data_IF_256389203304
#
_entry.id   IF_256389203304
#
_cell.length_a   1.000
_cell.length_b   1.000
_cell.length_c   1.000
_cell.angle_alpha   90.00
_cell.angle_beta   90.00
_cell.angle_gamma   90.00
#
_symmetry.space_group_name_H-M   'P 1'
#
loop_
_entity.id
_entity.type
_entity.pdbx_description
1 polymer ?
#
# COMPACT_ATOMS: atom_id res chain seq x y z
N UNK A 1 6.79 14.55 -11.77
CA UNK A 1 7.37 15.19 -11.99
C UNK A 1 7.18 16.54 -12.87
N UNK A 2 7.30 17.46 -12.34
CA UNK A 2 6.62 18.88 -13.72
C UNK A 2 8.05 19.15 -14.07
N UNK A 3 8.04 19.37 -15.76
CA UNK A 3 8.99 19.73 -16.62
C UNK A 3 8.50 21.23 -16.47
N UNK A 4 7.69 21.94 -15.78
CA UNK A 4 6.62 23.39 -17.14
C UNK A 4 7.85 24.55 -16.22
N UNK A 5 8.85 24.21 -15.18
CA UNK A 5 9.25 25.27 -14.80
C UNK A 5 11.03 25.00 -15.44
N UNK A 6 11.07 24.14 -16.51
CA UNK A 6 11.99 24.44 -17.13
C UNK A 6 11.96 24.23 -18.43
N UNK A 7 11.04 24.09 -19.20
CA UNK A 7 10.78 24.05 -20.51
C UNK A 7 10.16 25.20 -21.11
N UNK A 8 10.63 26.09 -22.07
CA UNK A 8 10.10 27.09 -22.99
C UNK A 8 9.28 26.66 -24.67
N UNK A 9 8.33 27.37 -25.22
CA UNK A 9 7.83 27.53 -26.30
C UNK A 9 8.56 26.97 -27.50
N UNK A 10 8.85 25.56 -28.26
CA UNK A 10 9.60 25.73 -29.33
C UNK A 10 10.87 24.40 -28.86
N UNK A 11 11.48 24.78 -27.73
CA UNK A 11 12.33 23.45 -27.51
C UNK A 11 11.80 21.94 -27.50
N UNK A 12 13.20 21.15 -28.16
CA UNK A 12 13.36 20.16 -28.18
C UNK A 12 13.65 19.46 -27.40
N UNK A 13 12.97 18.67 -26.55
CA UNK A 13 13.75 17.88 -24.96
C UNK A 13 13.74 16.10 -25.49
N UNK A 14 15.28 15.59 -25.29
CA UNK A 14 15.07 14.56 -25.39
C UNK A 14 15.34 13.95 -24.14
N UNK A 15 14.58 13.09 -23.07
CA UNK A 15 15.05 12.17 -22.10
C UNK A 15 15.49 11.26 -22.53
N UNK A 16 16.97 11.63 -21.95
CA UNK A 16 17.83 10.30 -22.18
C UNK A 16 18.23 9.53 -20.78
N UNK A 17 18.26 8.17 -20.94
CA UNK A 17 18.69 7.31 -19.60
C UNK A 17 17.67 7.64 -17.84
N UNK A 18 16.14 7.81 -18.68
CA UNK A 18 15.09 7.27 -18.20
C UNK A 18 14.89 5.65 -18.05
N UNK A 19 15.58 5.12 -16.72
CA UNK A 19 15.38 4.21 -16.89
C UNK A 19 13.72 3.28 -15.98
N UNK A 20 13.00 3.08 -16.26
CA UNK A 20 11.33 2.50 -15.73
C UNK A 20 12.07 0.93 -15.01
N UNK A 21 12.26 1.34 -13.46
CA UNK A 21 12.57 -0.11 -12.73
C UNK A 21 10.72 -0.26 -12.65
N UNK A 22 10.68 -1.63 -13.03
CA UNK A 22 9.25 -2.18 -12.35
C UNK A 22 9.86 -2.81 -10.93
N UNK A 23 8.52 -1.89 -10.03
CA UNK A 23 8.79 -2.27 -8.73
C UNK A 23 8.34 -3.73 -8.78
N UNK A 24 8.83 -4.65 -8.65
CA UNK A 24 8.68 -5.90 -8.91
C UNK A 24 7.62 -6.14 -7.52
N UNK A 25 8.45 -5.31 -6.45
CA UNK A 25 7.84 -5.57 -5.00
C UNK A 25 6.58 -4.05 -4.28
N UNK A 26 5.55 -3.98 -5.04
CA UNK A 26 4.52 -3.20 -4.78
C UNK A 26 3.69 -4.17 -3.83
N UNK A 27 4.49 -3.71 -2.69
CA UNK A 27 3.36 -4.48 -1.56
C UNK A 27 2.81 -3.49 -0.99
N UNK A 28 1.18 -4.07 -1.35
CA UNK A 28 0.04 -3.24 -0.77
C UNK A 28 -0.40 -3.05 0.69
N UNK A 29 -0.03 -2.53 1.13
CA UNK A 29 -0.67 -2.44 2.53
C UNK A 29 -1.55 -3.15 3.03
N UNK A 30 -2.17 -3.74 2.06
CA UNK A 30 -3.33 -4.62 2.46
C UNK A 30 -3.01 -5.84 2.38
N UNK A 31 -1.71 -6.47 2.00
CA UNK A 31 -1.52 -7.75 1.95
C UNK A 31 -0.71 -7.79 3.22
N UNK A 32 -1.27 -8.67 3.73
CA UNK A 32 -1.34 -8.46 5.15
C UNK A 32 0.17 -9.54 5.35
N UNK A 33 -0.22 -10.65 4.84
CA UNK A 33 0.36 -11.96 4.87
C UNK A 33 2.09 -12.11 4.40
N UNK A 34 1.88 -10.74 2.67
CA UNK A 34 3.69 -10.34 2.21
C UNK A 34 3.42 -11.44 0.72
N UNK A 35 2.26 -12.03 0.80
CA UNK A 35 2.42 -13.14 -0.65
C UNK A 35 2.63 -12.50 -2.03
N UNK A 36 2.10 -11.46 -1.80
CA UNK A 36 2.20 -10.30 -3.43
C UNK A 36 1.22 -10.22 -3.64
N UNK A 37 -0.34 -11.30 -3.09
CA UNK A 37 -1.49 -10.79 -3.80
C UNK A 37 -2.26 -10.08 -2.39
N UNK A 38 -3.52 -9.50 -2.41
CA UNK A 38 -4.48 -9.31 -1.46
C UNK A 38 -5.78 -9.96 -2.08
N UNK A 39 -5.79 -10.97 -0.84
CA UNK A 39 -6.97 -11.69 -0.80
C UNK A 39 -7.65 -12.00 0.36
N UNK A 40 -8.37 -13.08 0.62
CA UNK A 40 -9.58 -13.63 1.53
C UNK A 40 -8.01 -14.32 2.88
N UNK A 41 -6.86 -14.79 2.47
CA UNK A 41 -6.22 -14.88 3.43
C UNK A 41 -5.44 -13.72 3.83
N UNK A 42 -5.12 -12.72 3.97
CA UNK A 42 -4.92 -11.57 4.09
C UNK A 42 -6.16 -11.08 5.37
N UNK A 43 -7.43 -10.52 4.95
CA UNK A 43 -8.61 -10.39 5.73
C UNK A 43 -8.65 -11.54 6.83
N UNK A 44 -8.03 -12.79 6.26
CA UNK A 44 -8.06 -14.21 7.60
C UNK A 44 -7.02 -13.70 8.71
N UNK A 45 -6.25 -12.79 8.19
CA UNK A 45 -4.92 -12.40 8.95
C UNK A 45 -5.23 -11.26 10.33
N UNK A 46 -6.01 -10.26 9.56
CA UNK A 46 -6.75 -9.51 10.75
C UNK A 46 -7.47 -9.84 11.53
N UNK A 47 -8.54 -10.94 10.93
CA UNK A 47 -9.76 -11.29 11.63
C UNK A 47 -9.06 -12.44 12.95
N UNK A 48 -7.83 -13.12 13.07
CA UNK A 48 -7.33 -13.62 14.02
C UNK A 48 -7.51 -12.54 15.38
N UNK A 49 -6.67 -11.78 15.03
CA UNK A 49 -6.72 -10.43 15.96
C UNK A 49 -7.99 -9.73 16.26
N UNK A 50 -9.26 -9.94 16.13
CA UNK A 50 -10.37 -8.92 15.96
C UNK A 50 -10.19 -8.63 17.20
N UNK A 51 -10.38 -7.54 18.11
CA UNK A 51 -10.73 -6.79 19.65
C UNK A 51 -9.29 -6.72 19.82
N UNK A 52 -8.03 -7.15 19.69
CA UNK A 52 -6.81 -6.64 20.44
C UNK A 52 -6.66 -5.18 19.99
N UNK A 53 -6.18 -4.26 21.39
CA UNK A 53 -5.83 -3.06 21.11
C UNK A 53 -4.04 -2.91 20.91
N UNK A 54 -3.97 -2.13 20.26
CA UNK A 54 -2.20 -2.28 19.59
C UNK A 54 -1.61 -0.86 20.17
N UNK A 55 -0.73 -0.85 20.57
CA UNK A 55 0.53 0.66 19.92
C UNK A 55 1.96 0.67 18.82
N UNK A 56 2.14 1.69 18.82
CA UNK A 56 3.41 1.94 17.65
C UNK A 56 4.89 1.08 18.82
N UNK A 57 5.22 0.38 17.59
CA UNK A 57 4.83 0.27 16.27
C UNK A 57 3.62 -0.36 15.82
N UNK A 58 2.88 0.00 15.23
CA UNK A 58 1.38 -0.84 14.68
C UNK A 58 1.54 -2.13 14.19
N UNK A 59 1.16 -3.17 14.16
CA UNK A 59 0.97 -4.78 13.38
C UNK A 59 0.72 -4.22 12.30
N UNK A 60 1.07 -5.23 11.29
CA UNK A 60 0.36 -5.16 9.74
C UNK A 60 -1.19 -5.61 10.19
N UNK A 61 -1.60 -5.82 10.81
CA UNK A 61 -2.93 -6.08 11.11
C UNK A 61 -4.09 -4.96 11.52
N UNK A 62 -3.58 -4.35 12.37
CA UNK A 62 -3.85 -2.78 12.75
C UNK A 62 -3.43 -1.69 11.55
N UNK A 63 -4.70 -1.80 10.39
CA UNK A 63 -4.26 -1.41 8.84
C UNK A 63 -4.52 -0.07 9.14
N UNK A 64 -4.97 0.62 9.97
CA UNK A 64 -5.48 1.98 10.06
C UNK A 64 -5.14 2.70 10.84
N UNK A 65 -4.08 2.09 11.74
CA UNK A 65 -2.76 2.33 12.48
C UNK A 65 -4.11 3.64 14.09
N UNK A 66 -4.87 3.07 14.33
CA UNK A 66 -5.44 3.28 15.25
C UNK A 66 -5.60 2.83 17.16
N UNK A 67 -4.86 2.19 16.98
CA UNK A 67 -4.52 1.54 18.06
C UNK A 67 -5.71 0.08 18.29
N UNK A 68 -6.49 -0.09 17.48
CA UNK A 68 -7.63 -1.35 18.16
C UNK A 68 -8.10 -2.34 16.54
N UNK A 69 -7.88 -3.34 16.85
CA UNK A 69 -8.04 -4.27 15.59
C UNK A 69 -9.77 -4.54 15.58
N UNK A 70 -9.98 -3.76 14.96
CA UNK A 70 -11.93 -3.61 14.51
C UNK A 70 -12.00 -3.87 13.17
N UNK A 71 -13.70 -3.69 12.96
CA UNK A 71 -14.68 -3.81 11.41
C UNK A 71 -13.66 -2.89 10.92
N UNK A 72 -13.23 -1.71 10.88
CA UNK A 72 -12.71 -0.52 10.39
C UNK A 72 -11.26 -1.43 9.35
N UNK A 73 -10.53 -2.10 10.03
CA UNK A 73 -9.40 -3.05 9.77
C UNK A 73 -9.77 -3.78 8.65
N UNK A 74 -11.06 -4.85 8.41
CA UNK A 74 -11.64 -5.77 8.16
C UNK A 74 -12.08 -4.98 6.53
N UNK A 75 -12.52 -3.66 7.32
CA UNK A 75 -13.17 -2.75 5.64
C UNK A 75 -12.15 -2.50 4.94
N UNK A 76 -10.91 -2.18 5.32
CA UNK A 76 -10.23 -1.90 4.69
C UNK A 76 -9.51 -2.43 3.29
N UNK A 77 -9.24 -3.81 4.78
CA UNK A 77 -8.53 -5.22 3.40
C UNK A 77 -9.64 -5.38 2.23
N UNK A 78 -10.68 -5.89 2.76
CA UNK A 78 -11.64 -6.31 1.77
C UNK A 78 -11.66 -5.75 0.72
N UNK A 79 -12.28 -4.45 1.27
CA UNK A 79 -12.27 -3.25 -0.37
C UNK A 79 -11.05 -3.18 -1.18
N UNK A 80 -10.29 -3.98 -0.73
CA UNK A 80 -8.86 -3.99 -1.46
C UNK A 80 -8.62 -5.21 -2.21
N UNK A 81 -9.50 -6.23 -1.76
CA UNK A 81 -9.03 -7.52 -2.77
C UNK A 81 -9.01 -7.44 -3.87
N UNK A 82 -8.24 -8.58 -4.68
CA UNK A 82 -8.00 -8.31 -6.09
C UNK A 82 -7.97 -10.02 -6.28
#
# INVERSE_FOLDING_TARGET
>A
FQLAQFAAAGDTYYIDDVRLEKVENYHSIYDINNDGIVNIYDLFRVSKHFGENTTIPYPAYDVNEDGKVDISDLILVGSNII
#
